data_IF_444581533525
#
_entry.id   IF_444581533525
#
_cell.length_a   1.000
_cell.length_b   1.000
_cell.length_c   1.000
_cell.angle_alpha   90.00
_cell.angle_beta   90.00
_cell.angle_gamma   90.00
#
_symmetry.space_group_name_H-M   'P 1'
#
loop_
_entity.id
_entity.type
_entity.pdbx_description
1 polymer ?
#
# COMPACT_ATOMS: atom_id res chain seq x y z
N UNK A 1 8.35 2.11 3.74
CA UNK A 1 9.23 0.89 4.33
C UNK A 1 8.14 -0.79 3.53
N UNK A 2 7.02 -1.35 3.79
CA UNK A 2 6.72 -2.46 3.37
C UNK A 2 6.58 -2.34 1.85
N UNK A 3 6.61 -1.11 1.19
CA UNK A 3 6.35 -1.14 -0.31
C UNK A 3 7.65 -1.28 -0.70
N UNK A 4 8.85 -0.11 -0.30
CA UNK A 4 10.07 -0.07 -0.35
C UNK A 4 11.00 -1.51 -0.64
N UNK A 5 11.06 -2.66 0.50
CA UNK A 5 10.95 -3.11 0.64
C UNK A 5 10.79 -4.50 -0.42
N UNK A 6 9.77 -4.60 -0.80
CA UNK A 6 8.84 -5.47 -1.78
C UNK A 6 8.08 -6.32 -1.46
N UNK A 7 7.23 -5.92 -0.07
CA UNK A 7 6.23 -6.76 0.82
C UNK A 7 4.85 -6.44 0.21
N UNK A 8 4.81 -5.08 -0.23
CA UNK A 8 3.05 -4.67 -0.61
C UNK A 8 3.22 -4.31 -1.68
N UNK A 9 2.07 -4.14 -2.53
CA UNK A 9 2.38 -3.44 -3.69
C UNK A 9 1.08 -2.53 -3.31
N UNK A 10 1.36 -1.17 -2.61
CA UNK A 10 -0.16 -0.09 -2.70
C UNK A 10 -0.45 0.44 -4.20
N UNK A 11 -1.74 0.84 -4.43
CA UNK A 11 -2.55 1.72 -5.04
C UNK A 11 -3.63 2.14 -5.01
N UNK A 12 -3.61 3.67 -5.01
CA UNK A 12 -4.21 4.79 -4.28
C UNK A 12 -5.55 4.28 -5.26
N UNK A 13 -6.66 4.70 -4.96
CA UNK A 13 -8.44 5.00 -5.14
C UNK A 13 -8.82 6.24 -5.05
N UNK A 14 -9.73 6.65 -5.75
CA UNK A 14 -10.71 7.61 -5.68
C UNK A 14 -12.43 7.13 -5.74
N UNK A 15 -13.03 7.40 -5.07
CA UNK A 15 -14.33 7.52 -5.43
C UNK A 15 -14.79 8.78 -6.46
N UNK A 16 -15.27 8.05 -7.73
CA UNK A 16 -15.98 9.08 -8.71
C UNK A 16 -17.34 8.83 -9.08
N UNK A 17 -18.22 9.79 -8.95
CA UNK A 17 -19.55 9.51 -8.76
C UNK A 17 -20.04 10.19 -10.60
N UNK A 18 -21.10 9.93 -11.33
CA UNK A 18 -21.93 10.15 -12.77
C UNK A 18 -22.68 11.29 -12.01
N UNK A 19 -23.20 12.07 -13.48
CA UNK A 19 -24.21 12.94 -13.66
C UNK A 19 -25.07 11.86 -14.61
N UNK A 20 -26.33 11.60 -14.37
CA UNK A 20 -27.81 10.95 -15.27
C UNK A 20 -27.62 11.43 -16.49
N UNK A 21 -27.88 10.96 -17.80
CA UNK A 21 -27.62 12.00 -19.18
C UNK A 21 -28.64 12.88 -19.13
N UNK A 22 -29.91 12.84 -18.44
CA UNK A 22 -31.09 13.64 -18.32
C UNK A 22 -30.31 15.21 -17.70
N UNK A 23 -29.62 14.91 -16.86
CA UNK A 23 -28.67 16.47 -15.86
C UNK A 23 -27.42 17.02 -16.64
N UNK A 24 -27.28 16.37 -17.59
CA UNK A 24 -25.68 16.73 -17.76
C UNK A 24 -25.88 18.31 -18.56
N UNK A 25 -26.66 19.08 -18.91
CA UNK A 25 -26.82 20.23 -19.58
C UNK A 25 -26.99 21.23 -18.17
N UNK A 26 -27.20 20.30 -17.03
CA UNK A 26 -27.50 21.54 -15.51
C UNK A 26 -26.60 22.19 -15.39
N UNK A 27 -26.58 23.37 -14.32
CA UNK A 27 -25.56 24.25 -13.69
C UNK A 27 -24.70 23.02 -12.71
N UNK A 28 -25.48 22.11 -12.06
CA UNK A 28 -25.05 21.83 -11.12
C UNK A 28 -23.98 20.09 -11.96
N UNK A 29 -24.45 19.52 -12.92
CA UNK A 29 -23.51 18.70 -13.38
C UNK A 29 -22.28 19.12 -13.62
N UNK A 30 -22.23 20.60 -14.60
CA UNK A 30 -21.20 21.10 -15.37
C UNK A 30 -19.95 21.69 -14.55
N UNK A 31 -20.58 22.33 -13.03
CA UNK A 31 -19.80 22.53 -11.81
C UNK A 31 -19.14 21.82 -11.33
N UNK A 32 -19.55 20.16 -11.30
CA UNK A 32 -19.15 18.93 -10.38
C UNK A 32 -18.73 17.88 -11.43
N UNK A 33 -18.81 17.95 -12.60
CA UNK A 33 -18.50 16.62 -13.49
C UNK A 33 -17.62 17.43 -14.18
N UNK A 34 -16.32 16.46 -14.92
CA UNK A 34 -15.75 16.13 -15.94
C UNK A 34 -16.25 15.44 -16.78
N UNK A 35 -15.49 15.59 -18.27
CA UNK A 35 -16.06 14.80 -19.39
C UNK A 35 -17.64 14.57 -19.50
N UNK A 36 -18.74 15.57 -19.44
CA UNK A 36 -19.89 16.02 -20.07
C UNK A 36 -20.70 14.68 -18.95
N UNK A 37 -20.02 14.83 -17.67
CA UNK A 37 -21.13 14.25 -16.22
C UNK A 37 -20.50 12.98 -16.44
N UNK A 38 -19.55 12.53 -16.59
CA UNK A 38 -19.30 11.10 -16.66
C UNK A 38 -18.50 10.98 -15.11
N UNK A 39 -17.53 11.69 -14.75
CA UNK A 39 -16.83 11.71 -13.42
C UNK A 39 -17.09 12.59 -13.13
N UNK A 40 -17.54 12.41 -11.57
CA UNK A 40 -17.94 13.83 -10.80
C UNK A 40 -17.76 13.55 -9.09
N UNK A 41 -17.26 14.75 -8.46
CA UNK A 41 -17.10 14.71 -7.50
C UNK A 41 -18.05 15.72 -6.42
N UNK A 42 -18.43 15.32 -4.95
CA UNK A 42 -19.21 16.38 -4.69
C UNK A 42 -18.55 17.71 -3.81
N UNK A 43 -19.22 18.80 -3.70
CA UNK A 43 -18.68 19.91 -3.77
C UNK A 43 -18.04 20.09 -2.51
N UNK A 44 -16.70 20.53 -2.70
CA UNK A 44 -16.09 20.02 -1.52
C UNK A 44 -16.25 21.21 -0.10
N UNK A 45 -17.06 22.07 -0.59
CA UNK A 45 -17.11 23.51 0.54
C UNK A 45 -18.74 22.70 0.90
N UNK A 46 -19.53 22.80 0.07
CA UNK A 46 -20.71 22.01 0.16
C UNK A 46 -21.29 23.42 -0.24
N UNK A 47 -20.94 23.95 -0.60
CA UNK A 47 -21.13 25.83 -1.18
C UNK A 47 -21.12 25.83 -2.52
N UNK A 48 -22.34 25.93 -3.41
CA UNK A 48 -22.14 25.74 -5.12
C UNK A 48 -21.93 27.34 -5.34
N UNK A 49 -21.73 27.95 -4.49
CA UNK A 49 -21.71 29.71 -5.24
C UNK A 49 -20.78 30.18 -5.03
N UNK A 50 -19.51 29.71 -4.28
CA UNK A 50 -18.26 30.47 -3.86
C UNK A 50 -17.34 29.25 -3.81
N UNK A 51 -15.80 29.16 -3.85
CA UNK A 51 -14.99 28.53 -3.86
C UNK A 51 -14.57 27.39 -4.82
N UNK A 52 -14.13 26.15 -4.65
CA UNK A 52 -14.06 25.59 -5.50
C UNK A 52 -15.38 24.39 -5.99
N UNK A 53 -14.98 23.93 -7.08
CA UNK A 53 -16.36 23.05 -7.66
C UNK A 53 -15.71 21.74 -7.36
N UNK A 54 -16.56 20.89 -7.55
CA UNK A 54 -16.85 19.25 -7.60
C UNK A 54 -15.58 18.79 -9.24
N UNK A 55 -15.41 19.39 -10.03
CA UNK A 55 -15.18 19.44 -11.43
C UNK A 55 -13.35 19.48 -10.95
N UNK A 56 -13.19 20.02 -9.97
CA UNK A 56 -11.78 20.80 -9.83
C UNK A 56 -11.07 19.03 -8.78
N UNK A 57 -12.19 19.18 -7.66
CA UNK A 57 -11.49 17.87 -7.38
C UNK A 57 -11.45 16.80 -8.02
N UNK A 58 -12.29 16.56 -8.94
CA UNK A 58 -12.08 15.21 -9.89
C UNK A 58 -10.49 15.76 -10.16
N UNK A 59 -10.53 16.92 -11.34
CA UNK A 59 -9.41 17.16 -12.15
C UNK A 59 -7.68 16.60 -11.12
N UNK A 60 -7.82 17.11 -10.06
CA UNK A 60 -6.97 17.07 -8.84
C UNK A 60 -6.92 15.58 -8.37
N UNK A 61 -7.92 14.76 -8.29
CA UNK A 61 -7.91 13.01 -8.20
C UNK A 61 -7.44 12.34 -9.61
N UNK A 62 -7.82 13.12 -10.53
CA UNK A 62 -6.99 12.14 -11.70
C UNK A 62 -5.57 12.43 -11.96
N UNK A 63 -4.86 13.77 -11.30
CA UNK A 63 -3.76 14.30 -11.38
C UNK A 63 -2.90 13.12 -10.57
N UNK A 64 -3.66 13.07 -9.01
CA UNK A 64 -3.15 12.13 -8.25
C UNK A 64 -2.45 10.48 -8.65
N UNK A 65 -3.98 10.42 -9.23
CA UNK A 65 -4.18 8.78 -9.86
C UNK A 65 -2.52 8.93 -11.17
N UNK A 66 -2.30 10.11 -11.54
CA UNK A 66 -1.62 9.96 -12.84
C UNK A 66 -0.32 10.09 -12.26
N UNK A 67 0.12 10.64 -11.31
CA UNK A 67 1.76 10.70 -10.79
C UNK A 67 1.87 9.21 -9.68
N UNK A 68 0.46 8.36 -9.69
CA UNK A 68 0.83 7.59 -9.22
C UNK A 68 1.09 6.37 -10.31
N UNK A 69 0.48 6.26 -11.72
CA UNK A 69 1.31 5.72 -12.59
C UNK A 69 2.63 6.11 -12.99
N UNK A 70 2.66 7.36 -13.32
CA UNK A 70 3.83 7.30 -13.83
C UNK A 70 5.13 7.19 -12.62
N UNK A 71 4.83 7.57 -11.57
CA UNK A 71 5.87 7.21 -10.29
C UNK A 71 6.15 5.59 -10.60
N UNK A 72 4.86 4.59 -10.68
CA UNK A 72 5.13 3.49 -10.98
C UNK A 72 5.95 2.91 -12.20
N UNK A 73 5.88 3.56 -13.17
CA UNK A 73 6.76 3.17 -13.82
C UNK A 73 8.38 3.01 -13.87
N UNK A 74 8.96 3.91 -12.59
CA UNK A 74 9.92 3.72 -12.46
C UNK A 74 10.28 3.13 -11.05
N UNK A 75 9.03 2.23 -10.99
CA UNK A 75 8.77 0.99 -9.39
C UNK A 75 9.34 2.26 -8.24
N UNK A 76 9.00 3.34 -8.42
CA UNK A 76 8.85 4.58 -7.61
C UNK A 76 7.25 4.64 -6.77
N UNK A 77 6.25 3.52 -7.02
CA UNK A 77 4.59 4.36 -6.70
C UNK A 77 4.99 4.94 -5.52
N UNK A 78 5.80 5.26 -4.15
CA UNK A 78 5.53 5.08 -3.06
C UNK A 78 5.76 6.44 -3.02
N UNK A 79 6.30 7.62 -4.06
CA UNK A 79 6.04 9.10 -4.45
C UNK A 79 5.23 9.43 -4.48
N UNK A 80 3.83 9.11 -4.55
CA UNK A 80 2.60 9.24 -4.71
C UNK A 80 1.92 9.51 -3.18
N UNK A 81 2.81 9.00 -2.42
CA UNK A 81 2.43 9.27 -0.88
C UNK A 81 3.43 10.81 -0.21
N UNK A 82 4.48 11.04 -1.15
CA UNK A 82 4.98 12.25 -0.98
C UNK A 82 4.22 13.07 -1.39
N UNK A 83 4.17 13.07 -2.83
CA UNK A 83 3.05 14.04 -3.39
C UNK A 83 1.40 14.76 -3.11
N UNK A 84 0.92 13.60 -2.29
CA UNK A 84 -0.63 13.69 -2.20
C UNK A 84 -0.65 14.47 -0.45
N UNK A 85 0.87 14.32 0.87
CA UNK A 85 0.96 14.75 1.49
C UNK A 85 1.79 16.32 1.10
N UNK A 86 2.84 16.60 0.33
CA UNK A 86 3.03 18.12 0.14
C UNK A 86 1.97 18.89 -0.54
N UNK A 87 0.91 18.43 -1.44
CA UNK A 87 -0.29 19.01 -2.05
C UNK A 87 -0.71 19.47 -0.84
N UNK A 88 -1.50 18.57 -0.26
CA UNK A 88 -1.92 18.96 0.77
C UNK A 88 -1.76 19.92 1.73
N UNK A 89 -0.16 20.07 2.32
CA UNK A 89 0.60 20.82 2.76
C UNK A 89 0.58 22.28 2.10
N UNK A 90 0.64 22.61 0.70
CA UNK A 90 1.50 23.54 -0.30
C UNK A 90 0.40 24.16 -0.83
N UNK A 91 -0.77 23.62 -1.09
CA UNK A 91 -1.87 23.56 -1.95
C UNK A 91 -3.02 23.78 -1.11
N UNK A 92 -3.35 24.67 -0.18
CA UNK A 92 -4.68 24.71 0.02
C UNK A 92 -5.90 25.56 -0.24
N UNK A 93 -6.89 24.74 -0.02
CA UNK A 93 -8.30 25.72 -1.05
C UNK A 93 -8.34 27.04 -0.28
N UNK A 94 -7.79 27.25 1.12
CA UNK A 94 -8.56 28.55 1.44
C UNK A 94 -7.20 29.13 1.05
N UNK A 95 -6.36 29.07 0.47
CA UNK A 95 -5.28 30.41 -0.31
C UNK A 95 -5.20 30.25 -1.56
N UNK A 96 -6.66 29.71 -1.89
CA UNK A 96 -6.54 29.32 -3.85
C UNK A 96 -5.70 28.84 -4.31
N UNK A 97 -4.80 27.84 -3.92
CA UNK A 97 -4.10 27.24 -4.07
C UNK A 97 -4.12 25.91 -5.15
N UNK A 98 -5.50 25.04 -4.79
CA UNK A 98 -5.79 24.06 -5.55
C UNK A 98 -6.29 24.14 -6.56
N UNK A 99 -5.01 24.15 -7.12
CA UNK A 99 -4.86 24.46 -8.99
C UNK A 99 -4.02 23.88 -9.52
N UNK A 100 -3.46 23.49 -10.96
CA UNK A 100 -2.56 23.43 -11.60
C UNK A 100 -1.48 23.77 -11.00
N UNK A 101 -1.25 25.13 -11.03
CA UNK A 101 0.13 25.91 -10.79
C UNK A 101 1.13 25.61 -9.83
N UNK A 102 -0.12 25.09 -8.80
CA UNK A 102 0.38 24.62 -7.01
C UNK A 102 1.15 23.01 -7.39
N UNK A 103 0.21 22.23 -8.14
CA UNK A 103 0.35 20.62 -8.25
C UNK A 103 1.41 20.62 -8.88
N UNK A 104 1.65 21.32 -10.10
CA UNK A 104 3.31 21.36 -11.19
C UNK A 104 4.29 21.57 -10.52
N UNK A 105 4.08 22.30 -9.34
CA UNK A 105 5.48 22.87 -8.03
C UNK A 105 5.85 21.82 -7.75
N UNK A 106 4.58 20.95 -7.03
CA UNK A 106 4.99 20.16 -6.08
C UNK A 106 5.58 18.88 -7.20
N UNK A 107 4.83 18.07 -8.07
CA UNK A 107 5.79 17.50 -8.98
C UNK A 107 6.83 17.77 -9.76
N UNK A 108 7.27 18.95 -9.53
CA UNK A 108 8.55 19.15 -10.16
C UNK A 108 9.78 18.78 -8.96
N UNK A 109 9.17 19.77 -7.57
CA UNK A 109 10.23 19.18 -6.11
C UNK A 109 9.83 17.74 -5.92
N UNK A 110 9.14 16.77 -6.56
CA UNK A 110 9.60 15.68 -6.40
C UNK A 110 10.15 14.66 -7.63
N UNK A 111 10.60 15.42 -8.85
CA UNK A 111 11.66 15.03 -9.99
C UNK A 111 10.53 13.97 -10.58
N UNK A 112 9.61 14.47 -10.92
CA UNK A 112 8.39 13.89 -11.66
C UNK A 112 8.09 14.53 -12.97
N UNK A 113 7.98 13.60 -14.01
CA UNK A 113 8.08 14.51 -15.45
C UNK A 113 6.05 14.92 -15.60
N UNK A 114 6.42 16.14 -15.33
CA UNK A 114 5.25 16.62 -15.74
C UNK A 114 4.02 16.76 -16.63
N UNK A 115 4.94 16.18 -17.91
CA UNK A 115 4.25 16.00 -19.36
C UNK A 115 4.07 14.86 -19.65
N UNK A 116 4.46 13.47 -18.84
CA UNK A 116 3.88 12.55 -18.75
C UNK A 116 2.46 12.73 -17.62
N UNK A 117 2.33 12.96 -16.89
CA UNK A 117 1.58 13.13 -16.09
C UNK A 117 0.11 14.24 -17.09
N UNK A 118 0.49 15.34 -17.73
CA UNK A 118 -0.34 15.95 -18.56
C UNK A 118 -0.91 15.14 -19.32
N UNK A 119 -0.35 14.08 -19.92
CA UNK A 119 -0.29 13.24 -20.89
C UNK A 119 -1.54 11.91 -20.60
N UNK A 120 -1.10 11.42 -19.01
CA UNK A 120 -1.77 10.24 -18.63
C UNK A 120 -3.56 10.97 -18.29
N UNK A 121 -3.35 12.43 -17.89
CA UNK A 121 -4.67 12.90 -17.36
C UNK A 121 -5.69 13.18 -18.61
N UNK A 122 -5.23 13.61 -19.87
CA UNK A 122 -5.58 13.80 -21.36
C UNK A 122 -6.62 14.93 -21.03
N UNK A 123 -7.32 14.97 -21.93
CA UNK A 123 -8.47 16.12 -21.99
C UNK A 123 -9.28 16.29 -20.71
N UNK A 124 -9.33 16.83 -20.04
CA UNK A 124 -11.02 16.28 -18.85
C UNK A 124 -12.14 17.06 -19.66
N UNK A 125 -11.93 17.85 -20.47
CA UNK A 125 -13.34 18.40 -21.32
C UNK A 125 -13.88 17.57 -22.50
N UNK A 126 -13.17 16.61 -22.49
CA UNK A 126 -13.72 15.50 -23.81
C UNK A 126 -15.09 14.96 -23.63
N UNK A 127 -15.93 14.54 -24.69
CA UNK A 127 -17.31 14.10 -24.54
C UNK A 127 -17.06 12.54 -24.67
N UNK A 128 -16.17 12.05 -24.21
CA UNK A 128 -15.31 10.44 -24.24
C UNK A 128 -14.97 10.19 -23.16
N UNK A 129 -14.59 8.65 -22.75
CA UNK A 129 -14.27 8.10 -21.27
C UNK A 129 -12.99 8.52 -21.21
N UNK A 130 -12.54 8.66 -20.03
CA UNK A 130 -11.13 8.38 -19.74
C UNK A 130 -10.63 7.60 -19.27
N UNK A 131 -9.67 6.75 -19.53
CA UNK A 131 -9.16 5.48 -19.12
C UNK A 131 -8.79 5.47 -18.01
N UNK A 132 -8.27 6.39 -17.23
CA UNK A 132 -7.92 6.13 -15.64
C UNK A 132 -8.92 6.38 -14.60
N UNK A 133 -10.06 7.48 -14.80
CA UNK A 133 -11.36 7.59 -14.11
C UNK A 133 -12.21 6.27 -14.61
N UNK A 134 -11.87 5.68 -15.53
CA UNK A 134 -13.15 4.47 -15.77
C UNK A 134 -12.63 3.54 -15.20
N UNK A 135 -11.32 3.57 -14.90
CA UNK A 135 -10.30 1.85 -14.30
C UNK A 135 -11.38 2.49 -13.15
N UNK A 136 -11.10 3.78 -12.39
CA UNK A 136 -11.75 3.77 -10.79
C UNK A 136 -13.18 2.87 -10.41
N UNK A 137 -13.97 3.87 -11.49
CA UNK A 137 -15.54 3.15 -11.49
C UNK A 137 -15.34 1.52 -11.94
N UNK A 138 -14.85 0.47 -12.25
CA UNK A 138 -14.30 -0.82 -12.26
C UNK A 138 -14.08 -1.26 -11.15
N UNK A 139 -13.22 -0.17 -10.54
CA UNK A 139 -12.30 -1.01 -9.21
C UNK A 139 -13.34 0.03 -7.85
N UNK A 140 -14.25 0.46 -8.44
CA UNK A 140 -14.80 1.11 -6.90
C UNK A 140 -15.93 -0.07 -6.83
N UNK A 141 -16.68 -0.53 -7.99
CA UNK A 141 -17.54 -1.91 -8.37
C UNK A 141 -16.96 -3.20 -7.24
N UNK A 142 -15.64 -3.43 -8.09
CA UNK A 142 -14.66 -4.31 -7.77
C UNK A 142 -15.50 -6.00 -8.38
N UNK A 143 -14.83 -7.20 -7.52
CA UNK A 143 -14.91 -8.33 -8.58
C UNK A 143 -15.31 -9.21 -7.43
N UNK A 144 -16.00 -10.09 -7.43
CA UNK A 144 -15.82 -11.45 -7.02
C UNK A 144 -16.68 -10.90 -5.87
N UNK A 145 -16.20 -11.19 -4.68
CA UNK A 145 -17.08 -11.66 -2.97
C UNK A 145 -16.51 -10.30 -2.44
N UNK A 146 -15.63 -9.19 -2.71
CA UNK A 146 -15.48 -7.95 -2.27
C UNK A 146 -17.04 -7.59 -2.15
N UNK A 147 -17.39 -6.73 -3.40
CA UNK A 147 -18.62 -6.31 -3.32
C UNK A 147 -17.88 -4.63 -3.91
N UNK A 148 -18.93 -3.62 -3.38
CA UNK A 148 -18.63 -2.19 -3.89
C UNK A 148 -17.95 -1.55 -3.14
N UNK A 149 -17.18 -0.64 -3.06
CA UNK A 149 -16.70 0.47 -2.47
C UNK A 149 -17.84 1.55 -1.75
N UNK A 150 -18.42 1.91 -0.95
CA UNK A 150 -19.56 2.68 -0.58
C UNK A 150 -19.63 3.35 0.43
N UNK A 151 -18.52 3.11 1.56
CA UNK A 151 -18.29 3.57 2.61
C UNK A 151 -16.60 4.37 2.36
N UNK A 152 -16.55 5.53 2.68
CA UNK A 152 -15.40 5.86 2.36
C UNK A 152 -14.81 6.56 4.17
N UNK A 153 -13.40 6.73 4.43
CA UNK A 153 -12.28 6.04 3.76
C UNK A 153 -12.55 4.56 3.64
N UNK A 154 -11.89 3.53 3.07
CA UNK A 154 -11.97 2.06 2.99
C UNK A 154 -11.03 1.82 2.51
N UNK A 155 -10.07 0.82 3.45
CA UNK A 155 -9.08 0.13 2.92
C UNK A 155 -9.30 -1.54 2.48
N UNK A 156 -8.74 -1.83 1.26
CA UNK A 156 -8.77 -3.07 0.92
C UNK A 156 -7.51 -4.18 1.13
N UNK A 157 -7.19 -5.05 1.28
CA UNK A 157 -5.80 -5.93 1.41
C UNK A 157 -6.71 -7.11 1.06
N UNK A 158 -5.37 -7.65 0.29
CA UNK A 158 -5.96 -9.01 -1.22
C UNK A 158 -7.53 -9.02 -1.30
N UNK A 159 -8.00 -8.10 -2.01
CA UNK A 159 -8.97 -8.03 -2.62
C UNK A 159 -10.52 -8.11 -0.99
N UNK A 160 -9.93 -7.64 0.08
CA UNK A 160 -10.88 -7.85 0.95
C UNK A 160 -11.20 -6.33 1.71
N UNK A 161 -12.47 -5.82 1.99
CA UNK A 161 -12.79 -4.48 2.64
C UNK A 161 -11.93 -5.18 3.83
N UNK A 162 -11.45 -3.89 4.86
CA UNK A 162 -11.04 -3.72 6.27
C UNK A 162 -11.98 -3.12 6.78
N UNK A 163 -12.82 -3.88 7.59
CA UNK A 163 -13.90 -3.32 8.40
C UNK A 163 -13.45 -2.51 9.83
N UNK A 164 -12.64 -2.46 10.12
CA UNK A 164 -11.78 -2.17 10.88
C UNK A 164 -11.84 -0.98 11.05
N UNK A 165 -10.88 -0.01 12.59
CA UNK A 165 -10.30 1.36 12.72
C UNK A 165 -9.32 1.62 11.45
N UNK A 166 -9.11 2.49 10.78
CA UNK A 166 -7.81 3.20 10.12
C UNK A 166 -6.85 3.53 11.21
N UNK A 167 -6.96 3.26 12.59
CA UNK A 167 -5.53 3.20 13.15
C UNK A 167 -4.31 2.64 12.72
N UNK A 168 -2.72 3.49 13.00
CA UNK A 168 -1.79 2.65 12.39
C UNK A 168 -1.35 1.32 12.53
N UNK A 169 -1.43 1.13 13.88
CA UNK A 169 -1.25 -0.32 14.48
C UNK A 169 -2.11 -1.56 13.52
N UNK A 170 -3.84 -1.25 14.01
CA UNK A 170 -4.55 -1.86 13.88
C UNK A 170 -4.76 -1.98 11.98
N UNK A 171 -3.74 -1.38 10.93
CA UNK A 171 -3.80 -0.87 9.52
C UNK A 171 -2.85 -2.02 9.02
N UNK A 172 -1.52 -1.94 9.93
CA UNK A 172 -0.26 -2.73 9.95
C UNK A 172 -0.78 -3.89 10.31
N UNK A 173 -1.43 -4.38 11.49
CA UNK A 173 -2.30 -6.01 11.90
C UNK A 173 -2.74 -6.26 10.62
N UNK A 174 -3.63 -5.93 9.96
CA UNK A 174 -4.64 -5.91 9.08
C UNK A 174 -3.63 -6.66 7.72
N UNK A 175 -2.45 -5.65 7.09
CA UNK A 175 -1.48 -6.36 6.13
C UNK A 175 -0.68 -7.15 6.85
N UNK A 176 -0.25 -7.22 8.15
CA UNK A 176 0.72 -8.65 8.03
C UNK A 176 -0.14 -9.91 8.43
N UNK A 177 -1.48 -9.85 8.70
CA UNK A 177 -2.27 -10.74 8.28
C UNK A 177 -2.64 -11.35 7.25
N UNK A 178 -2.13 -10.74 6.15
CA UNK A 178 -1.89 -10.82 4.80
C UNK A 178 -0.75 -12.21 4.25
N UNK A 179 0.29 -12.69 5.08
CA UNK A 179 1.41 -12.74 4.99
C UNK A 179 1.19 -14.26 5.22
N UNK A 180 1.70 -15.14 4.64
CA UNK A 180 2.05 -16.67 4.88
C UNK A 180 2.91 -16.97 6.34
N UNK A 181 2.71 -17.64 7.53
CA UNK A 181 3.80 -17.96 8.87
C UNK A 181 4.79 -18.21 8.03
N UNK A 182 5.24 -17.71 8.53
CA UNK A 182 6.93 -16.79 8.39
C UNK A 182 7.60 -16.71 7.34
N UNK A 183 6.67 -15.86 6.68
CA UNK A 183 7.09 -15.35 5.29
C UNK A 183 7.03 -13.50 5.44
N UNK A 184 6.87 -13.28 7.04
CA UNK A 184 6.14 -12.05 7.39
C UNK A 184 7.75 -10.91 7.45
N UNK A 185 7.51 -9.94 6.92
CA UNK A 185 8.66 -8.88 7.25
C UNK A 185 8.55 -8.90 8.79
N UNK A 186 10.12 -8.83 9.05
CA UNK A 186 10.45 -8.02 10.78
C UNK A 186 10.01 -7.06 10.75
N UNK A 187 8.60 -5.84 10.27
CA UNK A 187 7.96 -5.05 11.04
C UNK A 187 6.94 -5.69 11.46
N UNK A 188 6.09 -6.64 10.90
CA UNK A 188 5.15 -7.09 11.55
C UNK A 188 5.59 -8.38 12.42
N UNK A 189 7.18 -8.56 13.09
CA UNK A 189 7.32 -9.43 14.55
C UNK A 189 7.40 -7.98 15.71
N UNK A 190 7.27 -6.91 15.37
CA UNK A 190 7.22 -5.57 16.20
C UNK A 190 6.07 -5.83 17.37
N UNK A 191 6.20 -5.69 19.08
CA UNK A 191 5.44 -5.66 20.15
C UNK A 191 4.21 -5.11 19.87
N UNK A 192 4.56 -3.72 18.87
CA UNK A 192 2.83 -3.09 18.39
C UNK A 192 2.35 -3.75 17.16
N UNK A 193 2.28 -4.85 16.71
CA UNK A 193 1.99 -5.72 15.80
C UNK A 193 1.28 -6.92 16.83
N UNK A 194 2.11 -7.73 17.11
CA UNK A 194 1.99 -8.94 18.08
C UNK A 194 2.77 -8.99 19.12
N UNK A 195 2.44 -10.38 20.03
CA UNK A 195 3.31 -10.43 21.21
C UNK A 195 4.23 -11.76 21.37
N UNK A 196 5.67 -11.51 20.78
CA UNK A 196 6.52 -12.53 20.54
C UNK A 196 6.01 -13.33 22.01
N UNK A 197 5.83 -14.68 21.44
CA UNK A 197 5.56 -15.88 21.92
C UNK A 197 7.09 -16.88 22.80
N UNK A 198 8.26 -16.64 22.06
CA UNK A 198 9.15 -17.22 21.97
C UNK A 198 9.82 -15.93 23.50
N UNK A 199 9.37 -15.25 23.83
CA UNK A 199 9.93 -14.46 25.09
C UNK A 199 9.30 -15.40 26.53
N UNK A 200 8.22 -15.93 26.13
CA UNK A 200 7.83 -16.79 27.15
C UNK A 200 8.04 -17.67 27.12
N UNK A 201 8.58 -18.68 28.12
CA UNK A 201 8.72 -20.06 27.87
C UNK A 201 9.75 -20.95 26.92
N UNK A 202 10.12 -20.03 26.15
CA UNK A 202 10.50 -19.90 24.46
C UNK A 202 9.63 -20.67 24.28
N UNK A 203 8.52 -20.29 23.97
CA UNK A 203 7.35 -20.63 23.11
C UNK A 203 7.38 -22.14 23.28
N UNK A 204 7.17 -23.07 24.37
CA UNK A 204 7.71 -24.48 24.71
C UNK A 204 8.37 -25.38 23.60
N UNK A 205 9.37 -24.26 22.85
CA UNK A 205 9.93 -25.28 22.07
C UNK A 205 11.29 -25.57 22.77
N UNK A 206 12.07 -26.13 21.78
CA UNK A 206 13.23 -26.74 22.16
C UNK A 206 14.53 -26.03 22.52
N UNK A 207 15.50 -25.99 23.53
CA UNK A 207 16.20 -25.09 23.77
C UNK A 207 17.41 -25.76 24.19
N UNK A 208 18.61 -25.46 23.43
CA UNK A 208 20.35 -25.56 24.08
C UNK A 208 20.59 -24.41 24.56
N UNK A 209 20.70 -24.58 26.14
CA UNK A 209 20.94 -22.98 26.97
C UNK A 209 22.55 -23.01 27.43
N UNK A 210 23.35 -24.32 26.56
CA UNK A 210 24.78 -24.38 26.68
C UNK A 210 25.16 -23.43 25.72
N UNK A 211 25.04 -24.01 24.00
CA UNK A 211 25.47 -22.96 22.68
C UNK A 211 24.63 -21.70 22.99
N UNK A 212 23.12 -21.14 23.56
CA UNK A 212 22.16 -20.51 23.25
C UNK A 212 21.44 -20.69 21.37
N UNK A 213 21.34 -21.75 21.74
CA UNK A 213 20.11 -22.57 20.54
C UNK A 213 18.97 -22.15 20.84
N UNK A 214 18.28 -21.73 19.98
CA UNK A 214 16.52 -22.18 20.71
C UNK A 214 16.10 -22.15 18.34
N UNK A 215 14.94 -23.53 18.98
CA UNK A 215 14.06 -24.39 18.33
C UNK A 215 12.62 -22.81 17.87
N UNK A 216 12.79 -22.27 18.67
CA UNK A 216 11.78 -21.22 18.77
C UNK A 216 11.67 -20.05 17.68
N UNK A 217 10.94 -20.34 16.38
CA UNK A 217 11.06 -19.21 15.44
C UNK A 217 9.73 -18.43 16.06
N UNK A 218 9.86 -16.81 15.93
CA UNK A 218 8.58 -16.18 16.17
C UNK A 218 7.58 -15.21 14.76
N UNK A 219 6.53 -15.57 15.10
CA UNK A 219 5.77 -15.15 13.87
C UNK A 219 4.46 -13.92 13.68
N UNK A 220 3.96 -13.79 12.93
CA UNK A 220 3.20 -12.70 13.25
C UNK A 220 1.35 -13.63 13.97
N UNK A 221 1.38 -14.85 13.87
CA UNK A 221 0.32 -15.68 14.19
C UNK A 221 0.56 -16.28 15.71
N UNK A 222 2.22 -16.04 16.18
CA UNK A 222 2.13 -17.01 17.50
C UNK A 222 3.64 -17.28 17.27
N UNK A 223 3.74 -18.42 17.64
CA UNK A 223 5.45 -19.36 17.59
C UNK A 223 4.98 -20.77 15.90
N UNK A 224 6.25 -20.90 15.78
CA UNK A 224 6.60 -22.13 15.34
C UNK A 224 7.62 -22.78 15.87
N UNK A 225 8.18 -23.94 16.10
CA UNK A 225 9.46 -24.71 16.55
C UNK A 225 9.95 -25.42 15.07
N UNK A 226 11.18 -24.71 15.01
CA UNK A 226 11.85 -25.29 13.87
C UNK A 226 13.14 -25.39 13.65
N UNK A 227 13.65 -26.55 14.11
CA UNK A 227 15.36 -26.98 14.22
C UNK A 227 16.07 -25.85 13.71
N UNK A 228 16.79 -24.77 14.42
CA UNK A 228 18.09 -24.14 14.15
C UNK A 228 18.98 -24.18 12.97
N UNK A 229 19.44 -23.21 11.83
CA UNK A 229 20.25 -23.75 10.88
C UNK A 229 21.46 -22.51 11.30
N UNK A 230 23.22 -23.27 12.50
CA UNK A 230 23.44 -22.87 12.66
C UNK A 230 24.83 -22.77 11.70
N UNK A 231 25.88 -21.74 11.61
CA UNK A 231 26.96 -21.95 10.77
C UNK A 231 27.06 -23.16 9.25
N UNK A 232 26.04 -23.21 8.72
CA UNK A 232 25.37 -23.68 8.07
C UNK A 232 25.09 -25.44 8.21
N UNK A 233 25.32 -25.46 9.74
CA UNK A 233 24.56 -27.06 10.01
C UNK A 233 23.19 -26.92 10.03
N UNK A 234 22.43 -28.06 9.71
CA UNK A 234 20.82 -28.03 9.58
C UNK A 234 20.85 -29.07 11.32
N UNK A 235 19.98 -28.54 12.07
CA UNK A 235 19.34 -29.35 13.01
C UNK A 235 18.26 -30.25 12.74
N UNK A 236 18.45 -31.32 12.97
CA UNK A 236 17.04 -31.65 12.49
C UNK A 236 16.67 -32.47 14.21
N UNK A 237 15.35 -32.90 13.75
CA UNK A 237 14.49 -32.80 14.99
C UNK A 237 12.87 -32.34 15.02
N UNK A 238 11.99 -32.92 16.30
CA UNK A 238 11.07 -32.30 15.94
C UNK A 238 10.59 -30.75 16.41
N UNK A 239 11.82 -29.97 17.01
CA UNK A 239 12.17 -28.61 17.51
C UNK A 239 11.20 -28.54 18.72
N UNK A 240 10.54 -29.13 19.06
CA UNK A 240 9.55 -29.13 21.02
C UNK A 240 10.44 -29.42 21.40
N UNK A 241 10.95 -30.86 21.54
CA UNK A 241 11.90 -31.39 22.43
C UNK A 241 13.26 -31.97 21.63
N UNK A 242 13.74 -32.16 20.67
CA UNK A 242 14.43 -32.75 20.00
C UNK A 242 15.26 -32.06 18.92
N UNK A 243 16.09 -30.97 18.91
CA UNK A 243 17.08 -30.74 17.52
C UNK A 243 18.59 -31.37 17.74
N UNK A 244 18.90 -31.96 16.64
CA UNK A 244 20.15 -32.79 16.22
C UNK A 244 21.18 -32.39 15.14
N UNK A 245 22.63 -31.89 15.50
CA UNK A 245 23.30 -31.75 14.13
C UNK A 245 23.53 -32.45 13.64
N UNK A 246 23.30 -32.99 12.19
CA UNK A 246 23.53 -34.27 11.41
C UNK A 246 25.56 -33.87 11.34
N UNK A 247 26.52 -34.34 12.33
CA UNK A 247 27.80 -34.24 12.22
C UNK A 247 27.96 -34.97 10.54
N UNK A 248 27.92 -34.06 9.41
CA UNK A 248 29.09 -34.47 8.26
C UNK A 248 30.40 -34.27 8.72
N UNK A 249 31.13 -35.09 8.77
CA UNK A 249 32.57 -36.05 9.13
C UNK A 249 33.28 -35.18 7.60
N UNK A 250 33.22 -33.81 8.08
CA UNK A 250 34.05 -32.82 6.59
C UNK A 250 35.69 -33.30 6.76
N UNK A 251 35.95 -34.24 6.35
CA UNK A 251 37.31 -34.59 6.87
C UNK A 251 38.28 -33.55 5.90
N UNK A 252 38.43 -32.42 6.25
CA UNK A 252 39.32 -31.54 5.65
C UNK A 252 40.61 -32.46 5.23
N UNK A 253 40.71 -32.73 4.48
CA UNK A 253 42.05 -33.44 4.05
C UNK A 253 43.18 -32.41 3.30
N UNK A 254 43.77 -31.63 4.66
CA UNK A 254 44.87 -30.88 4.00
C UNK A 254 46.23 -31.61 3.42
N UNK A 255 46.32 -31.43 2.18
CA UNK A 255 47.91 -32.17 1.95
C UNK A 255 48.30 -30.56 1.57
N UNK A 256 49.89 -31.44 2.42
CA UNK A 256 51.05 -30.23 2.17
C UNK A 256 51.72 -31.07 1.03
N UNK A 257 51.96 -29.92 -0.15
CA UNK A 257 52.97 -30.48 -0.51
C UNK A 257 54.75 -29.98 -0.48
N UNK A 258 55.32 -30.55 0.51
CA UNK A 258 56.91 -29.92 0.32
C UNK A 258 57.82 -30.50 -0.18
N UNK A 259 58.86 -29.52 -0.66
CA UNK A 259 59.53 -30.01 -1.72
C UNK A 259 60.66 -30.52 -0.11
#
# INVERSE_FOLDING_TARGET
ILEKGGYTQFTPHYITWYCPQAFTISKQCKSQCINHGRYCAPDPEQDFSSGYEGKDVVIENLRQLCVFKVANESNKSWLWWDYVTDFQIRCPMKEKKYNKECADAVIKSLGLDSKKIEKCMGDPNADADNPVLKEEQDAQVGKGSRGDVTILPTLVVNNRQYRGKLARGAVLKAICSGFEETTEPAVCLSGDVETNECLDNNGGCWQDKAANLTACKDTFRGRVCECPLVDGLQFKGDGYSHCEGEDRDLLLIISFYLI
#
